data_IF_667189254911
#
_entry.id   IF_667189254911
#
_cell.length_a   1.000
_cell.length_b   1.000
_cell.length_c   1.000
_cell.angle_alpha   90.00
_cell.angle_beta   90.00
_cell.angle_gamma   90.00
#
_symmetry.space_group_name_H-M   'P 1'
#
loop_
_entity.id
_entity.type
_entity.pdbx_description
1 polymer ?
#
# COMPACT_ATOMS: atom_id res chain seq x y z
N UNK A 1 7.59 -8.92 20.28
CA UNK A 1 7.02 -8.74 22.16
C UNK A 1 6.38 -8.06 22.48
N UNK A 2 5.62 -6.82 21.40
CA UNK A 2 4.96 -6.34 21.34
C UNK A 2 3.11 -6.56 21.50
N UNK A 3 3.07 -7.97 20.18
CA UNK A 3 1.44 -8.23 20.47
C UNK A 3 1.46 -9.55 21.63
N UNK A 4 2.43 -10.37 21.84
CA UNK A 4 2.14 -11.02 23.06
C UNK A 4 1.66 -10.04 24.38
N UNK A 5 2.21 -9.22 24.35
CA UNK A 5 2.01 -8.48 25.30
C UNK A 5 0.07 -7.63 25.21
N UNK A 6 0.28 -7.14 24.27
CA UNK A 6 -1.33 -6.52 23.59
C UNK A 6 -2.64 -7.54 24.14
N UNK A 7 -2.22 -9.13 23.39
CA UNK A 7 -3.17 -9.83 23.45
C UNK A 7 -3.53 -10.50 25.35
N UNK A 8 -2.04 -10.43 25.88
CA UNK A 8 -2.00 -10.65 27.28
C UNK A 8 -3.22 -9.36 28.19
N UNK A 9 -3.02 -8.17 28.04
CA UNK A 9 -3.57 -6.82 28.26
C UNK A 9 -4.77 -7.20 28.16
N UNK A 10 -5.60 -7.49 26.53
CA UNK A 10 -6.60 -8.03 26.24
C UNK A 10 -7.52 -8.89 27.28
N UNK A 11 -6.62 -10.06 26.90
CA UNK A 11 -7.50 -11.31 28.04
C UNK A 11 -7.40 -11.16 29.74
N UNK A 12 -6.44 -10.42 29.98
CA UNK A 12 -6.84 -10.12 31.86
C UNK A 12 -7.86 -9.09 31.70
N UNK A 13 -7.57 -7.94 30.90
CA UNK A 13 -9.42 -7.05 31.16
C UNK A 13 -10.86 -7.58 30.96
N UNK A 14 -10.77 -8.51 29.99
CA UNK A 14 -11.55 -9.34 29.90
C UNK A 14 -11.84 -10.05 30.88
N UNK A 15 -11.05 -10.65 31.45
CA UNK A 15 -11.35 -11.89 32.69
C UNK A 15 -11.45 -10.89 33.91
N UNK A 16 -10.75 -9.88 34.48
CA UNK A 16 -11.04 -8.89 35.12
C UNK A 16 -12.45 -8.07 35.63
N UNK A 17 -12.85 -7.53 34.24
CA UNK A 17 -13.94 -6.97 34.20
C UNK A 17 -15.31 -8.63 34.42
N UNK A 18 -15.01 -9.43 33.59
CA UNK A 18 -16.47 -10.18 33.74
C UNK A 18 -16.34 -11.07 34.72
N UNK A 19 -15.07 -11.35 35.88
CA UNK A 19 -15.45 -12.15 36.70
C UNK A 19 -15.16 -11.17 38.58
N UNK A 20 -15.00 -9.66 38.53
CA UNK A 20 -14.48 -9.25 39.56
C UNK A 20 -15.12 -7.75 39.13
N UNK A 21 -15.84 -7.08 37.94
CA UNK A 21 -16.22 -5.34 38.06
C UNK A 21 -17.66 -6.16 37.89
N UNK A 22 -18.00 -5.72 39.18
CA UNK A 22 -19.42 -5.80 39.31
C UNK A 22 -20.32 -4.60 38.49
N UNK A 23 -21.96 -5.08 38.13
CA UNK A 23 -22.93 -4.20 37.85
C UNK A 23 -23.02 -2.75 37.17
N UNK A 24 -22.47 -2.25 36.47
CA UNK A 24 -22.42 -0.94 35.78
C UNK A 24 -22.30 -0.85 34.05
N UNK A 25 -23.41 -0.22 33.96
CA UNK A 25 -23.82 0.54 32.12
C UNK A 25 -22.50 0.95 31.62
N UNK A 26 -22.16 1.99 32.26
CA UNK A 26 -21.26 2.93 31.68
C UNK A 26 -19.70 2.09 31.51
N UNK A 27 -19.12 1.93 32.60
CA UNK A 27 -17.97 0.76 32.69
C UNK A 27 -18.21 -0.26 31.64
N UNK A 28 -19.04 -1.01 30.98
CA UNK A 28 -19.48 -1.47 30.60
C UNK A 28 -18.94 -1.57 29.05
N UNK A 29 -20.06 -0.13 28.89
CA UNK A 29 -19.95 0.35 27.37
C UNK A 29 -18.65 1.06 26.67
N UNK A 30 -17.61 1.68 27.95
CA UNK A 30 -16.40 1.79 27.81
C UNK A 30 -15.53 0.69 27.31
N UNK A 31 -15.66 -0.05 28.40
CA UNK A 31 -14.50 -1.28 28.22
C UNK A 31 -14.71 -2.16 26.94
N UNK A 32 -16.01 -2.51 26.50
CA UNK A 32 -16.40 -3.08 25.21
C UNK A 32 -15.92 -2.11 23.96
N UNK A 33 -16.19 -0.73 23.79
CA UNK A 33 -16.01 -0.34 22.82
C UNK A 33 -14.24 -0.22 22.99
N UNK A 34 -13.39 0.01 23.80
CA UNK A 34 -11.89 -0.29 23.75
C UNK A 34 -11.31 -1.79 23.05
N UNK A 35 -12.49 -2.42 23.97
CA UNK A 35 -11.66 -3.95 23.38
C UNK A 35 -12.53 -3.96 22.18
N UNK A 36 -13.36 -3.86 21.42
CA UNK A 36 -14.08 -3.60 20.29
C UNK A 36 -12.80 -3.01 19.02
N UNK A 37 -12.74 -2.17 19.76
CA UNK A 37 -11.70 -1.23 18.83
C UNK A 37 -10.11 -1.59 19.05
N UNK A 38 -9.40 -2.51 19.49
CA UNK A 38 -8.36 -3.49 19.43
C UNK A 38 -8.72 -4.18 18.86
N UNK A 39 -10.02 -5.45 18.64
CA UNK A 39 -10.35 -6.23 17.45
C UNK A 39 -10.39 -5.32 16.56
N UNK A 40 -10.75 -4.59 16.06
CA UNK A 40 -10.85 -3.96 14.57
C UNK A 40 -9.71 -3.75 13.94
N UNK A 41 -8.71 -2.93 14.94
CA UNK A 41 -7.11 -2.41 14.31
C UNK A 41 -6.45 -3.97 13.94
N UNK A 42 -7.06 -5.09 15.13
CA UNK A 42 -5.76 -5.92 14.84
C UNK A 42 -6.51 -6.79 13.68
N UNK A 43 -7.38 -6.56 13.25
CA UNK A 43 -8.24 -7.01 11.94
C UNK A 43 -7.79 -6.42 10.65
N UNK A 44 -8.11 -5.08 10.71
CA UNK A 44 -7.10 -4.19 10.02
C UNK A 44 -5.82 -4.50 9.88
N UNK A 45 -5.23 -4.34 10.77
CA UNK A 45 -3.35 -4.78 10.63
C UNK A 45 -3.43 -6.11 10.02
N UNK A 46 -4.11 -7.05 10.18
CA UNK A 46 -4.09 -8.39 9.30
C UNK A 46 -4.78 -8.96 7.51
N UNK A 47 -5.45 -7.86 7.75
CA UNK A 47 -6.28 -7.45 5.88
C UNK A 47 -5.26 -6.47 5.47
N UNK A 48 -4.07 -5.41 5.85
CA UNK A 48 -2.82 -4.56 5.52
C UNK A 48 -2.08 -5.21 5.41
N UNK A 49 -1.79 -6.48 6.18
CA UNK A 49 -0.59 -7.31 6.42
C UNK A 49 -0.78 -7.94 4.69
N UNK A 50 -1.98 -8.50 4.55
CA UNK A 50 -2.05 -9.90 3.76
C UNK A 50 -2.26 -8.85 2.52
N UNK A 51 -2.22 -7.70 2.09
CA UNK A 51 -1.95 -7.14 0.56
C UNK A 51 -0.24 -6.47 0.89
N UNK A 52 0.14 -5.69 1.31
CA UNK A 52 1.28 -5.20 1.65
C UNK A 52 2.56 -6.03 2.21
N UNK A 53 2.54 -7.08 3.10
CA UNK A 53 3.38 -7.70 3.89
C UNK A 53 3.85 -6.81 5.02
N UNK A 54 3.26 -5.94 5.21
CA UNK A 54 4.15 -4.85 6.57
C UNK A 54 3.11 -3.98 7.23
N UNK A 55 2.00 -4.54 7.03
CA UNK A 55 0.76 -4.30 7.79
C UNK A 55 0.53 -2.97 7.13
N UNK A 56 0.27 -1.94 8.11
CA UNK A 56 -0.42 -0.82 7.98
C UNK A 56 0.27 0.46 7.51
N UNK A 57 0.93 0.69 6.11
CA UNK A 57 1.67 1.93 5.56
C UNK A 57 0.88 2.93 4.73
N UNK A 58 1.67 3.52 4.27
CA UNK A 58 1.32 4.37 2.87
C UNK A 58 0.65 4.05 1.99
N UNK A 59 1.07 2.63 1.57
CA UNK A 59 0.14 1.89 0.18
C UNK A 59 -0.81 1.54 0.74
N UNK A 60 -1.65 0.89 1.96
CA UNK A 60 -2.66 0.65 2.30
C UNK A 60 -3.07 2.12 2.57
N UNK A 61 -3.23 3.46 2.87
CA UNK A 61 -3.65 4.71 2.76
C UNK A 61 -3.88 5.29 1.56
N UNK A 62 -2.62 5.33 0.57
CA UNK A 62 -2.97 6.05 -0.50
C UNK A 62 -3.63 4.70 -0.99
N UNK A 63 -3.93 3.47 -1.29
CA UNK A 63 -4.96 3.04 -2.08
C UNK A 63 -6.34 3.11 -1.64
N UNK A 64 -6.70 3.29 -0.44
CA UNK A 64 -8.11 3.28 0.32
C UNK A 64 -8.65 5.12 -0.06
N UNK A 65 -7.41 5.81 0.07
CA UNK A 65 -7.73 7.34 -0.59
C UNK A 65 -8.02 7.58 -1.90
N UNK A 66 -7.53 6.39 -2.98
CA UNK A 66 -7.43 6.93 -4.28
C UNK A 66 -8.24 5.73 -4.95
N UNK A 67 -7.96 5.95 -6.21
CA UNK A 67 -9.02 4.78 -7.40
C UNK A 67 -8.69 3.59 -6.96
N UNK A 68 -9.95 2.39 -6.35
CA UNK A 68 -9.80 1.15 -6.89
C UNK A 68 -10.15 0.71 -7.82
N UNK A 69 -10.33 1.24 -9.18
CA UNK A 69 -11.25 1.14 -10.43
C UNK A 69 -9.72 0.40 -11.14
N UNK A 70 -10.45 -1.06 -11.35
CA UNK A 70 -10.03 -2.04 -12.04
C UNK A 70 -8.93 -3.21 -10.70
N UNK A 71 -8.79 -2.54 -9.78
CA UNK A 71 -8.74 -3.75 -8.94
C UNK A 71 -9.40 -5.01 -8.78
N UNK A 72 -8.93 -6.34 -8.40
CA UNK A 72 -9.55 -7.56 -8.50
C UNK A 72 -10.65 -7.43 -7.42
N UNK A 73 -11.37 -6.43 -7.04
CA UNK A 73 -12.16 -6.32 -5.54
C UNK A 73 -13.48 -7.46 -5.37
N UNK A 74 -13.29 -7.99 -6.26
CA UNK A 74 -14.98 -8.68 -6.54
C UNK A 74 -14.13 -10.25 -5.49
N UNK A 75 -13.50 -10.44 -5.84
CA UNK A 75 -12.82 -11.92 -5.04
C UNK A 75 -12.56 -11.78 -3.54
N UNK A 76 -12.79 -10.21 -3.24
CA UNK A 76 -13.13 -9.71 -1.67
C UNK A 76 -13.96 -9.87 -1.13
N UNK A 77 -15.43 -9.89 -1.54
CA UNK A 77 -16.65 -9.32 -1.46
C UNK A 77 -16.71 -10.53 -0.06
N UNK A 78 -16.69 -11.58 -0.64
CA UNK A 78 -17.00 -12.86 0.25
C UNK A 78 -16.02 -12.99 1.84
N UNK A 79 -14.87 -12.92 1.74
CA UNK A 79 -13.94 -12.88 2.95
C UNK A 79 -14.49 -11.81 3.50
N UNK A 80 -14.89 -10.85 2.74
CA UNK A 80 -15.19 -9.29 3.08
C UNK A 80 -16.73 -9.36 4.57
N UNK A 81 -17.44 -10.10 3.60
CA UNK A 81 -18.76 -10.78 4.56
C UNK A 81 -18.32 -11.52 5.52
N UNK A 82 -17.33 -12.66 5.29
CA UNK A 82 -16.50 -13.72 6.59
C UNK A 82 -16.11 -12.53 7.60
N UNK A 83 -15.47 -11.66 7.33
CA UNK A 83 -14.76 -10.76 8.59
C UNK A 83 -15.93 -9.91 9.13
N UNK A 84 -16.96 -9.11 8.39
CA UNK A 84 -17.68 -8.62 9.49
C UNK A 84 -18.98 -9.51 10.75
N UNK A 85 -19.06 -10.92 9.85
CA UNK A 85 -19.96 -12.11 10.11
C UNK A 85 -18.80 -12.44 11.58
N UNK A 86 -17.80 -12.40 11.53
CA UNK A 86 -16.92 -12.91 12.45
C UNK A 86 -16.67 -11.63 13.38
N UNK A 87 -16.62 -10.44 13.09
CA UNK A 87 -16.52 -9.66 13.87
C UNK A 87 -17.88 -9.14 15.17
N UNK A 88 -18.85 -9.12 14.40
CA UNK A 88 -20.17 -9.20 14.73
C UNK A 88 -20.34 -10.16 15.84
N UNK A 89 -20.00 -11.63 15.42
CA UNK A 89 -19.88 -12.89 16.60
C UNK A 89 -19.04 -12.17 17.78
N UNK A 90 -17.64 -12.09 17.64
CA UNK A 90 -16.69 -11.56 18.29
C UNK A 90 -17.08 -10.88 19.60
N UNK A 91 -18.21 -9.47 18.96
CA UNK A 91 -18.90 -8.77 19.78
C UNK A 91 -19.68 -9.14 20.71
N UNK A 92 -20.52 -9.97 20.33
CA UNK A 92 -21.66 -10.89 20.55
C UNK A 92 -20.95 -11.51 21.39
N UNK A 93 -20.04 -12.38 21.35
CA UNK A 93 -19.60 -13.39 22.11
C UNK A 93 -18.40 -12.15 23.27
N UNK A 94 -17.99 -11.50 23.48
CA UNK A 94 -17.34 -10.49 24.31
C UNK A 94 -18.43 -9.68 25.38
N UNK A 95 -19.37 -8.69 24.21
CA UNK A 95 -21.08 -8.52 24.76
C UNK A 95 -21.59 -9.44 26.10
N UNK A 96 -21.11 -10.69 25.29
CA UNK A 96 -21.95 -11.82 26.35
C UNK A 96 -21.10 -12.62 27.55
N UNK A 97 -20.02 -12.63 27.15
CA UNK A 97 -19.09 -13.04 28.48
C UNK A 97 -18.96 -11.61 29.44
N UNK A 98 -18.56 -10.47 29.00
CA UNK A 98 -18.76 -9.06 29.74
C UNK A 98 -20.08 -9.19 30.47
N UNK A 99 -21.20 -9.62 30.05
CA UNK A 99 -22.39 -9.55 31.04
C UNK A 99 -22.16 -11.13 31.42
N UNK A 100 -21.76 -12.28 31.43
CA UNK A 100 -22.05 -13.42 32.06
C UNK A 100 -21.91 -13.62 33.86
N UNK A 101 -23.28 -12.86 34.27
CA UNK A 101 -22.72 -12.36 35.73
C UNK A 101 -22.58 -13.38 36.51
N UNK A 102 -22.00 -13.33 37.62
CA UNK A 102 -22.01 -13.94 38.97
C UNK A 102 -22.45 -12.53 39.19
N UNK A 103 -23.01 -12.73 40.82
CA UNK A 103 -23.92 -11.92 41.63
C UNK A 103 -23.23 -10.92 42.59
N UNK A 104 -22.07 -10.36 41.87
CA UNK A 104 -20.75 -9.59 42.97
C UNK A 104 -21.34 -7.99 42.41
N UNK A 105 -21.63 -7.18 43.54
CA UNK A 105 -21.69 -5.85 43.52
C UNK A 105 -20.65 -5.39 42.91
N UNK A 106 -21.21 -3.99 42.52
CA UNK A 106 -20.11 -3.46 41.59
C UNK A 106 -18.82 -2.96 42.29
N UNK A 107 -17.83 -3.02 41.84
CA UNK A 107 -16.75 -2.36 42.36
C UNK A 107 -15.87 -1.20 41.26
N UNK A 108 -15.86 -0.32 41.76
CA UNK A 108 -15.16 0.81 40.81
C UNK A 108 -13.47 0.24 40.63
N UNK A 109 -12.75 0.19 41.68
CA UNK A 109 -11.18 -0.63 40.94
C UNK A 109 -10.62 -1.52 40.35
N UNK A 110 -11.86 -2.39 39.81
CA UNK A 110 -11.56 -3.70 39.09
C UNK A 110 -12.61 -2.94 37.74
N UNK A 111 -13.35 -2.17 37.67
CA UNK A 111 -14.13 -1.66 36.14
C UNK A 111 -12.57 -0.35 35.97
N UNK A 112 -11.76 0.02 36.61
CA UNK A 112 -11.01 0.87 36.79
C UNK A 112 -9.69 0.25 35.78
N UNK A 113 -9.44 -0.42 36.56
CA UNK A 113 -8.33 -1.32 36.16
C UNK A 113 -8.21 -2.57 34.88
N UNK A 114 -9.57 -2.91 34.59
CA UNK A 114 -9.99 -3.86 33.40
C UNK A 114 -9.81 -2.49 32.10
N UNK A 115 -10.07 -1.17 32.24
CA UNK A 115 -10.21 -0.12 31.20
C UNK A 115 -8.56 0.29 31.34
N UNK A 116 -8.29 0.76 31.82
CA UNK A 116 -6.77 0.64 32.12
C UNK A 116 -5.93 -0.65 31.09
N UNK A 117 -5.94 -1.67 31.32
CA UNK A 117 -6.02 -2.77 30.74
C UNK A 117 -6.42 -2.81 29.74
N UNK A 118 -7.56 -2.76 28.68
CA UNK A 118 -8.10 -2.58 27.36
C UNK A 118 -6.99 -1.81 27.32
N UNK A 119 -7.07 -0.26 27.79
CA UNK A 119 -6.40 0.41 26.63
C UNK A 119 -4.87 0.39 26.71
N UNK A 120 -4.19 -0.05 27.52
CA UNK A 120 -2.89 -0.69 27.45
C UNK A 120 -2.48 -1.94 26.39
N UNK A 121 -3.60 -2.44 26.17
CA UNK A 121 -3.39 -3.25 24.75
C UNK A 121 -3.74 -2.77 23.44
N UNK A 122 -4.33 -1.62 23.96
CA UNK A 122 -4.62 -0.78 22.30
C UNK A 122 -3.13 -0.18 22.13
N UNK A 123 -2.77 0.21 22.60
CA UNK A 123 -1.68 1.14 22.95
C UNK A 123 -0.48 0.31 22.29
N UNK A 124 -0.34 -1.16 23.53
CA UNK A 124 0.72 -1.92 23.16
C UNK A 124 0.49 -2.85 21.49
N UNK A 125 -0.48 -2.52 21.00
CA UNK A 125 -1.00 -3.14 19.82
C UNK A 125 -0.08 -2.98 18.62
N UNK A 126 0.58 -3.48 17.72
CA UNK A 126 1.55 -3.31 16.20
C UNK A 126 0.62 -2.46 15.72
N UNK A 127 -0.91 -2.14 15.12
CA UNK A 127 -1.73 -1.93 14.84
C UNK A 127 -1.76 -0.26 14.99
N UNK A 128 -1.93 0.19 16.42
CA UNK A 128 -1.70 1.47 16.51
C UNK A 128 -0.06 2.08 16.77
N UNK A 129 1.16 1.42 16.83
CA UNK A 129 2.08 1.85 16.88
C UNK A 129 2.43 2.39 14.97
N UNK A 130 1.51 1.51 14.20
CA UNK A 130 2.11 1.58 12.89
C UNK A 130 1.36 3.37 12.71
N UNK A 131 -0.37 2.73 12.96
CA UNK A 131 -0.99 4.00 12.41
C UNK A 131 -0.69 5.67 13.41
N UNK A 132 0.43 5.03 14.54
CA UNK A 132 0.49 6.48 15.05
C UNK A 132 2.09 7.04 14.65
N UNK A 133 2.94 5.98 14.20
CA UNK A 133 4.38 6.62 13.60
C UNK A 133 3.62 6.86 11.84
N UNK A 134 2.43 6.50 11.55
CA UNK A 134 2.23 6.82 10.31
C UNK A 134 1.78 8.67 10.40
N UNK A 135 0.84 8.93 11.25
CA UNK A 135 0.84 10.11 11.59
C UNK A 135 2.02 11.05 11.64
N UNK A 136 2.90 10.08 12.98
CA UNK A 136 3.96 10.71 13.18
C UNK A 136 4.91 11.90 12.38
N UNK A 137 5.28 10.51 11.30
CA UNK A 137 6.17 10.97 10.00
C UNK A 137 5.31 11.92 9.16
N UNK A 138 4.02 12.06 9.04
CA UNK A 138 3.57 13.43 8.01
C UNK A 138 3.32 14.42 9.04
N UNK A 139 3.22 14.70 10.24
CA UNK A 139 3.18 16.02 10.98
C UNK A 139 4.41 16.29 11.91
N UNK A 140 5.80 15.65 11.56
CA UNK A 140 7.03 16.28 11.57
C UNK A 140 7.27 16.96 10.58
N UNK A 141 7.71 18.28 11.29
CA UNK A 141 7.98 19.72 10.39
C UNK A 141 9.62 19.21 9.58
N UNK A 142 9.45 19.19 8.12
CA UNK A 142 10.80 18.74 7.56
C UNK A 142 11.78 18.81 7.88
N UNK A 143 12.89 17.89 7.52
CA UNK A 143 14.48 18.19 7.91
C UNK A 143 14.56 19.42 6.86
N UNK A 144 15.32 20.21 7.06
CA UNK A 144 16.49 21.21 5.55
C UNK A 144 17.00 20.31 4.50
N UNK A 145 17.02 18.97 5.01
CA UNK A 145 17.66 18.16 4.02
C UNK A 145 17.03 17.92 2.62
N UNK A 146 15.69 17.97 2.74
CA UNK A 146 15.26 18.00 1.20
C UNK A 146 15.83 18.60 -0.31
N UNK A 147 16.32 19.72 0.39
CA UNK A 147 16.72 20.97 -0.56
C UNK A 147 18.02 20.76 -0.73
N UNK A 148 18.57 19.80 0.23
CA UNK A 148 20.27 19.91 0.03
C UNK A 148 20.50 18.41 -0.77
N UNK A 149 19.49 17.38 -1.46
CA UNK A 149 19.69 16.62 -2.16
C UNK A 149 18.81 16.47 -3.25
N UNK A 150 17.41 17.50 -3.18
CA UNK A 150 16.66 17.13 -4.50
C UNK A 150 17.64 18.18 -5.35
N UNK A 151 18.06 17.58 -6.19
CA UNK A 151 18.51 18.53 -7.78
C UNK A 151 17.27 18.96 -8.55
N UNK A 152 17.03 20.19 -9.09
CA UNK A 152 16.15 20.36 -10.33
C UNK A 152 17.10 20.04 -11.54
N UNK A 153 16.52 19.13 -12.13
CA UNK A 153 17.08 18.47 -13.43
C UNK A 153 16.47 19.32 -14.61
N UNK A 154 17.55 19.46 -15.92
CA UNK A 154 17.37 19.56 -16.84
C UNK A 154 16.08 19.98 -17.40
N UNK A 155 15.37 21.01 -18.43
CA UNK A 155 14.51 20.46 -18.87
C UNK A 155 14.25 20.18 -20.34
N UNK A 156 15.53 19.82 -20.82
CA UNK A 156 15.82 18.66 -22.12
C UNK A 156 16.81 17.93 -22.12
N UNK A 157 16.97 17.17 -22.80
CA UNK A 157 18.08 16.50 -23.23
C UNK A 157 19.05 17.07 -24.53
N UNK A 158 20.03 17.67 -24.86
CA UNK A 158 20.88 17.99 -25.56
C UNK A 158 21.09 16.97 -26.61
N UNK A 159 20.59 17.08 -27.33
CA UNK A 159 20.89 16.73 -29.22
C UNK A 159 21.03 14.98 -28.90
N UNK A 160 18.99 14.96 -28.23
CA UNK A 160 18.87 13.06 -28.04
C UNK A 160 19.22 11.83 -29.08
N UNK A 161 20.28 11.03 -29.03
CA UNK A 161 20.36 10.04 -30.08
C UNK A 161 19.96 8.61 -30.00
N UNK A 162 19.58 8.54 -28.97
CA UNK A 162 18.99 7.20 -28.50
C UNK A 162 17.52 6.81 -28.07
N UNK A 163 17.05 5.49 -28.34
CA UNK A 163 15.40 5.72 -27.97
C UNK A 163 15.93 4.79 -26.13
N UNK A 164 14.75 5.48 -25.92
CA UNK A 164 14.65 4.80 -23.93
C UNK A 164 13.33 3.82 -24.19
N UNK A 165 13.87 2.40 -23.47
CA UNK A 165 12.69 1.93 -23.15
C UNK A 165 13.25 1.56 -21.50
N UNK A 166 12.04 1.66 -21.02
CA UNK A 166 11.99 1.02 -19.58
C UNK A 166 10.93 0.15 -19.06
N UNK A 167 11.49 -0.97 -18.19
CA UNK A 167 10.82 -2.09 -17.94
C UNK A 167 10.45 -2.21 -16.44
N UNK A 168 9.23 -1.87 -16.19
CA UNK A 168 9.14 -2.08 -14.83
C UNK A 168 9.13 -3.55 -14.14
N UNK A 169 9.62 -3.99 -13.41
CA UNK A 169 9.20 -5.10 -12.45
C UNK A 169 9.11 -4.94 -11.36
N UNK A 170 7.66 -5.81 -11.54
CA UNK A 170 6.73 -5.96 -9.98
C UNK A 170 6.98 -6.63 -9.40
N UNK A 171 7.02 -6.19 -8.00
CA UNK A 171 7.97 -6.71 -6.96
C UNK A 171 9.26 -7.72 -6.70
N UNK A 172 9.87 -7.03 -7.86
CA UNK A 172 11.10 -7.65 -8.16
C UNK A 172 12.54 -7.71 -7.65
N UNK A 173 12.48 -8.26 -6.68
CA UNK A 173 13.75 -8.03 -5.99
C UNK A 173 15.40 -8.86 -6.00
N UNK A 174 16.32 -8.37 -5.56
CA UNK A 174 17.48 -8.90 -5.81
C UNK A 174 17.61 -9.80 -5.46
N UNK A 175 16.93 -10.66 -4.43
CA UNK A 175 17.08 -11.59 -3.72
C UNK A 175 16.93 -13.10 -4.86
N UNK A 176 15.81 -12.79 -5.75
CA UNK A 176 15.53 -13.46 -6.58
C UNK A 176 16.36 -13.84 -7.90
N UNK A 177 17.44 -13.02 -7.93
CA UNK A 177 18.90 -13.76 -8.56
C UNK A 177 19.84 -14.50 -7.61
N UNK A 178 19.15 -14.62 -6.52
CA UNK A 178 20.44 -15.84 -5.60
C UNK A 178 19.89 -17.33 -5.96
N UNK A 179 20.67 -17.82 -6.76
CA UNK A 179 20.35 -19.77 -6.86
C UNK A 179 20.85 -20.23 -5.86
N UNK A 180 21.62 -19.87 -4.79
CA UNK A 180 21.21 -20.69 -3.51
C UNK A 180 20.25 -20.68 -2.67
N UNK A 181 19.31 -19.61 -2.99
CA UNK A 181 18.15 -19.85 -2.31
C UNK A 181 16.72 -19.90 -3.58
N UNK A 182 17.23 -19.30 -4.57
CA UNK A 182 16.34 -19.43 -5.82
C UNK A 182 17.13 -20.00 -6.88
N UNK A 183 16.62 -21.49 -6.87
CA UNK A 183 17.66 -22.21 -8.21
C UNK A 183 17.28 -21.95 -9.47
N UNK A 184 17.59 -21.28 -10.51
CA UNK A 184 17.22 -21.07 -11.77
C UNK A 184 15.62 -20.44 -11.75
N UNK A 185 15.58 -19.73 -11.22
CA UNK A 185 14.43 -18.95 -10.56
C UNK A 185 14.22 -17.76 -11.63
N UNK A 186 15.35 -17.00 -12.39
CA UNK A 186 15.49 -15.52 -13.15
C UNK A 186 16.43 -16.38 -14.70
N UNK A 187 16.63 -17.24 -15.05
CA UNK A 187 17.87 -17.87 -16.30
C UNK A 187 18.18 -16.70 -16.71
N UNK A 188 17.38 -16.32 -17.69
CA UNK A 188 17.27 -14.94 -18.93
C UNK A 188 17.38 -14.10 -18.33
N UNK A 189 16.96 -13.30 -17.51
CA UNK A 189 17.57 -11.91 -17.00
C UNK A 189 18.63 -12.14 -16.22
N UNK A 190 18.64 -13.24 -15.56
CA UNK A 190 20.25 -13.51 -14.96
C UNK A 190 21.10 -13.57 -15.54
N UNK A 191 21.47 -14.03 -17.10
CA UNK A 191 21.76 -13.71 -18.10
C UNK A 191 22.01 -12.13 -18.70
N UNK A 192 20.94 -11.56 -18.25
CA UNK A 192 21.20 -10.14 -19.19
C UNK A 192 21.78 -9.25 -18.06
N UNK A 193 21.60 -9.50 -17.09
CA UNK A 193 22.24 -8.63 -16.01
C UNK A 193 24.04 -8.91 -15.71
N UNK A 194 24.09 -9.95 -15.93
CA UNK A 194 25.48 -10.26 -16.42
C UNK A 194 25.97 -9.55 -17.61
N UNK A 195 25.29 -8.88 -18.51
CA UNK A 195 25.45 -8.20 -19.76
C UNK A 195 26.29 -6.63 -19.85
N UNK A 196 25.04 -6.12 -19.01
CA UNK A 196 24.54 -4.73 -18.81
C UNK A 196 25.25 -4.04 -17.21
N UNK A 197 24.72 -3.19 -17.02
CA UNK A 197 25.10 -2.58 -15.41
C UNK A 197 24.60 -2.67 -14.38
N UNK A 198 25.07 -3.40 -13.58
CA UNK A 198 24.25 -4.16 -12.72
C UNK A 198 24.51 -3.03 -11.19
N UNK A 199 23.13 -2.28 -10.75
CA UNK A 199 23.18 -1.65 -9.77
C UNK A 199 23.11 -2.45 -8.15
N UNK A 200 24.02 -2.94 -7.42
CA UNK A 200 23.83 -3.94 -6.55
C UNK A 200 23.69 -3.35 -5.21
N UNK A 201 23.76 -2.14 -4.63
CA UNK A 201 23.79 -1.88 -3.72
C UNK A 201 22.15 -0.60 -3.81
N UNK A 202 21.34 -0.75 -3.96
CA UNK A 202 20.09 -0.13 -4.29
C UNK A 202 19.74 -0.38 -2.81
N UNK A 203 18.73 0.83 -2.38
CA UNK A 203 18.24 0.23 -1.47
C UNK A 203 16.55 0.98 -1.12
N UNK A 204 15.30 0.39 -1.21
CA UNK A 204 14.03 1.02 -1.16
C UNK A 204 13.81 1.85 -0.03
N UNK A 205 13.41 3.12 -0.41
CA UNK A 205 13.15 3.83 0.70
C UNK A 205 12.05 4.42 0.77
N UNK A 206 11.57 5.14 1.71
CA UNK A 206 9.93 5.12 2.39
C UNK A 206 9.27 6.02 1.18
N UNK A 207 8.22 5.50 1.16
CA UNK A 207 7.62 6.47 -0.04
C UNK A 207 7.98 6.06 -1.43
N UNK A 208 8.80 5.17 -1.67
CA UNK A 208 9.24 4.22 -2.71
C UNK A 208 8.92 2.67 -2.83
N UNK A 209 7.79 2.29 -1.97
CA UNK A 209 7.64 1.33 -1.54
C UNK A 209 6.61 0.21 -2.70
N UNK A 210 5.42 1.50 -3.45
CA UNK A 210 4.54 0.68 -4.30
C UNK A 210 4.36 0.51 -5.20
N UNK A 211 3.75 0.18 -5.87
CA UNK A 211 3.97 0.39 -7.40
C UNK A 211 3.98 2.43 -8.17
N UNK A 212 3.30 2.59 -7.73
CA UNK A 212 2.71 4.65 -8.08
C UNK A 212 4.14 4.99 -7.64
N UNK A 213 4.26 5.02 -6.25
CA UNK A 213 5.25 5.62 -5.82
C UNK A 213 6.85 4.96 -6.53
N UNK A 214 7.34 3.74 -6.68
CA UNK A 214 8.39 3.24 -7.63
C UNK A 214 8.30 4.28 -8.79
N UNK A 215 7.31 4.26 -9.32
CA UNK A 215 7.00 4.89 -10.81
C UNK A 215 7.27 6.72 -10.88
N UNK A 216 6.64 7.18 -9.78
CA UNK A 216 7.00 8.49 -9.23
C UNK A 216 7.98 8.72 -8.82
N UNK A 217 8.89 7.69 -8.04
CA UNK A 217 10.44 8.11 -7.79
C UNK A 217 10.87 7.99 -8.49
N UNK A 218 11.19 7.10 -9.62
CA UNK A 218 12.20 6.74 -11.01
C UNK A 218 11.77 7.91 -12.09
N UNK A 219 10.54 8.09 -12.05
CA UNK A 219 10.29 9.19 -13.09
C UNK A 219 10.83 10.72 -12.29
N UNK A 220 10.73 11.04 -11.31
CA UNK A 220 10.48 12.35 -11.02
C UNK A 220 11.46 12.67 -9.98
N UNK A 221 12.29 11.60 -9.37
CA UNK A 221 13.54 11.76 -8.77
C UNK A 221 12.50 11.73 -6.75
N UNK A 222 11.55 11.80 -6.75
CA UNK A 222 10.88 12.13 -4.79
C UNK A 222 9.97 11.05 -4.68
N UNK A 223 9.94 10.56 -3.30
CA UNK A 223 9.10 10.02 -2.93
C UNK A 223 7.75 10.55 -3.07
N UNK A 224 6.44 9.28 -3.12
CA UNK A 224 5.39 9.68 -2.98
C UNK A 224 4.56 9.45 -1.30
N UNK A 225 3.94 10.25 -0.39
CA UNK A 225 3.23 9.99 0.60
C UNK A 225 1.88 9.98 0.20
N UNK A 226 1.24 9.19 1.30
CA UNK A 226 -0.62 9.35 1.09
C UNK A 226 -0.37 10.44 1.33
N UNK A 227 -1.69 11.24 1.40
CA UNK A 227 -2.07 12.37 1.90
C UNK A 227 -3.14 12.38 2.87
N UNK A 228 -3.13 12.95 4.42
CA UNK A 228 -3.76 13.02 4.92
C UNK A 228 -4.96 14.24 4.95
N UNK A 229 -4.13 15.17 4.63
CA UNK A 229 -5.07 16.34 4.47
C UNK A 229 -6.04 16.58 3.69
N UNK A 230 -7.52 17.14 3.87
CA UNK A 230 -8.61 17.68 3.04
C UNK A 230 -8.21 18.12 1.44
N UNK A 231 -7.47 18.30 1.00
CA UNK A 231 -6.73 18.84 -0.22
C UNK A 231 -6.38 17.79 -1.33
N UNK A 232 -5.95 16.06 -0.55
CA UNK A 232 -5.96 14.93 -1.26
C UNK A 232 -6.68 15.00 -2.89
N UNK A 233 -7.38 15.89 -2.50
CA UNK A 233 -8.10 16.02 -4.56
C UNK A 233 -6.93 17.17 -4.97
N UNK A 234 -6.30 18.15 -4.34
CA UNK A 234 -5.09 18.66 -4.93
C UNK A 234 -4.18 18.25 -5.57
N UNK A 235 -3.27 16.77 -4.85
CA UNK A 235 -2.46 16.70 -5.14
C UNK A 235 -2.73 15.13 -6.06
N UNK A 236 -3.78 14.70 -5.86
CA UNK A 236 -4.18 13.84 -6.49
C UNK A 236 -4.66 14.10 -8.23
N UNK A 237 -5.13 15.08 -7.95
CA UNK A 237 -6.09 15.74 -9.80
C UNK A 237 -4.90 16.40 -10.66
N UNK A 238 -3.48 16.38 -10.30
CA UNK A 238 -2.53 16.47 -10.97
C UNK A 238 -1.28 16.06 -10.94
N UNK A 239 -0.76 15.15 -9.55
CA UNK A 239 0.29 14.68 -9.39
C UNK A 239 1.10 15.87 -9.26
N UNK A 240 2.22 16.09 -8.59
CA UNK A 240 3.05 17.63 -8.34
C UNK A 240 3.54 18.06 -9.69
N UNK A 241 2.31 18.83 -10.06
CA UNK A 241 2.08 19.74 -11.18
C UNK A 241 3.37 20.59 -11.06
N UNK A 242 3.30 20.82 -9.86
CA UNK A 242 5.38 22.06 -10.03
C UNK A 242 6.76 21.26 -10.51
N UNK A 243 6.69 19.80 -10.37
CA UNK A 243 7.95 18.83 -10.21
C UNK A 243 8.05 18.89 -12.01
N UNK A 244 9.16 18.38 -12.47
CA UNK A 244 9.55 18.17 -13.63
C UNK A 244 10.28 16.69 -13.63
N UNK A 245 9.06 15.94 -14.64
CA UNK A 245 9.25 14.42 -14.74
C UNK A 245 9.90 14.17 -15.72
N UNK A 246 10.96 12.99 -15.82
CA UNK A 246 11.47 11.96 -16.63
C UNK A 246 10.72 12.39 -17.92
N UNK A 247 9.44 12.00 -18.11
CA UNK A 247 8.39 12.23 -18.90
C UNK A 247 8.18 13.50 -19.87
N UNK A 248 8.28 14.49 -18.76
CA UNK A 248 8.22 15.76 -19.36
C UNK A 248 9.55 15.75 -19.84
N UNK A 249 10.82 15.97 -19.56
CA UNK A 249 12.35 16.17 -20.11
C UNK A 249 11.88 15.69 -21.49
N UNK A 250 11.52 13.81 -21.74
CA UNK A 250 11.63 13.43 -23.04
C UNK A 250 10.64 14.40 -24.23
N UNK A 251 9.43 14.23 -23.79
CA UNK A 251 8.26 14.61 -24.57
C UNK A 251 9.28 16.91 -24.75
N UNK A 252 10.14 17.29 -24.03
CA UNK A 252 10.57 18.66 -24.61
C UNK A 252 11.78 18.27 -25.06
N UNK A 253 11.73 17.08 -25.28
CA UNK A 253 13.06 16.87 -26.11
C UNK A 253 12.48 16.15 -27.70
N UNK A 254 11.51 15.92 -28.16
CA UNK A 254 11.15 15.14 -28.88
C UNK A 254 10.50 14.11 -29.30
N UNK A 255 10.74 13.27 -28.22
CA UNK A 255 10.07 12.09 -28.02
C UNK A 255 8.54 11.96 -27.66
N UNK A 256 8.55 10.87 -28.62
CA UNK A 256 7.37 10.04 -28.55
C UNK A 256 6.82 9.22 -27.02
N UNK A 257 6.27 9.32 -25.98
CA UNK A 257 6.36 8.57 -24.77
C UNK A 257 5.28 7.84 -24.71
N UNK A 258 5.77 6.61 -24.98
CA UNK A 258 4.59 5.38 -24.81
C UNK A 258 4.25 4.60 -23.48
N UNK A 259 3.33 4.12 -22.94
CA UNK A 259 3.52 3.39 -21.64
C UNK A 259 2.03 2.53 -21.83
N UNK A 260 2.57 1.22 -21.28
CA UNK A 260 2.00 0.01 -21.49
C UNK A 260 2.22 -0.93 -20.25
N UNK A 261 1.43 -1.41 -19.66
CA UNK A 261 1.05 -2.43 -18.86
C UNK A 261 -0.71 -3.09 -19.08
N UNK A 262 -0.18 -4.37 -18.29
CA UNK A 262 -1.78 -5.33 -18.48
C UNK A 262 -2.38 -4.72 -17.98
N UNK A 263 -2.29 -3.92 -16.57
CA UNK A 263 -3.10 -3.49 -15.80
C UNK A 263 -4.58 -2.14 -16.25
N UNK A 264 -5.21 -1.88 -15.37
CA UNK A 264 -6.32 -0.65 -15.61
C UNK A 264 -5.34 0.55 -15.33
N UNK A 265 -5.08 1.48 -15.92
CA UNK A 265 -4.64 2.73 -15.86
C UNK A 265 -5.15 3.22 -15.00
N UNK A 266 -6.16 3.59 -14.42
CA UNK A 266 -7.09 4.44 -13.58
C UNK A 266 -6.95 3.48 -12.31
N UNK A 267 -6.31 2.85 -11.89
CA UNK A 267 -5.86 2.14 -10.53
C UNK A 267 -4.77 2.78 -10.12
N UNK A 268 -5.14 3.34 -8.67
CA UNK A 268 -3.89 4.57 -7.78
C UNK A 268 -3.52 5.65 -8.68
N UNK A 269 -4.45 5.96 -10.13
CA UNK A 269 -4.38 7.15 -10.59
C UNK A 269 -3.37 7.32 -11.42
N UNK A 270 -2.58 6.22 -12.18
CA UNK A 270 -1.99 5.93 -12.80
C UNK A 270 -1.57 6.85 -14.38
N UNK A 271 -2.80 6.91 -14.78
CA UNK A 271 -3.30 7.72 -15.64
C UNK A 271 -3.51 9.15 -15.58
N UNK A 272 -3.67 9.53 -14.67
CA UNK A 272 -3.64 10.89 -14.15
C UNK A 272 -1.95 11.41 -14.14
N UNK A 273 -1.34 10.45 -13.42
CA UNK A 273 0.03 10.94 -13.15
C UNK A 273 0.66 10.67 -14.41
N UNK A 274 0.47 10.07 -15.30
CA UNK A 274 1.10 9.85 -16.49
C UNK A 274 0.89 10.93 -17.59
N UNK A 275 -0.46 11.14 -17.64
CA UNK A 275 -0.79 12.20 -18.58
C UNK A 275 -0.50 13.77 -18.22
N UNK A 276 -0.39 13.92 -16.80
CA UNK A 276 0.34 15.22 -16.46
C UNK A 276 1.79 15.35 -17.29
N UNK A 277 2.56 14.33 -16.48
CA UNK A 277 3.89 14.27 -17.19
C UNK A 277 4.50 13.47 -18.44
N UNK A 278 3.82 14.49 -19.48
CA UNK A 278 4.00 14.19 -20.67
C UNK A 278 4.24 13.19 -21.09
N UNK A 279 3.35 11.97 -20.97
CA UNK A 279 2.94 10.55 -21.85
C UNK A 279 1.62 10.93 -22.29
N UNK A 280 1.70 10.67 -23.82
CA UNK A 280 0.79 11.17 -24.71
C UNK A 280 0.07 9.66 -24.70
N UNK A 281 0.45 8.25 -25.34
CA UNK A 281 -0.04 7.71 -25.63
C UNK A 281 -0.05 6.13 -24.28
N UNK A 282 -0.84 6.21 -23.85
CA UNK A 282 -1.37 5.03 -22.61
C UNK A 282 -2.23 3.65 -22.99
N UNK A 283 -1.54 2.52 -22.89
CA UNK A 283 -2.20 1.44 -23.11
C UNK A 283 -2.49 0.50 -21.57
N UNK A 284 -3.64 0.06 -21.11
CA UNK A 284 -3.62 -0.40 -20.22
C UNK A 284 -4.85 -1.95 -20.76
N UNK A 285 -4.88 -2.38 -19.29
CA UNK A 285 -5.98 -3.32 -20.02
C UNK A 285 -7.51 -2.90 -20.58
N UNK A 286 -8.16 -1.99 -20.60
CA UNK A 286 -9.09 -1.36 -21.51
C UNK A 286 -8.82 -1.25 -22.87
N UNK A 287 -7.59 -0.18 -23.27
CA UNK A 287 -7.03 -0.31 -24.33
C UNK A 287 -6.57 -1.29 -24.91
N UNK A 288 -6.00 -2.25 -24.40
CA UNK A 288 -5.13 -3.43 -24.46
C UNK A 288 -6.35 -4.61 -25.16
N UNK A 289 -7.29 -4.59 -24.40
CA UNK A 289 -8.37 -6.03 -24.90
C UNK A 289 -8.64 -5.38 -26.60
N UNK A 290 -8.85 -4.65 -27.20
CA UNK A 290 -8.70 -4.39 -28.76
C UNK A 290 -7.93 -4.91 -29.43
N UNK A 291 -6.81 -5.17 -28.97
CA UNK A 291 -5.30 -5.47 -29.98
C UNK A 291 -4.45 -6.52 -29.71
N UNK A 292 -5.01 -7.01 -28.58
CA UNK A 292 -4.20 -8.52 -27.75
C UNK A 292 -4.67 -9.47 -28.78
N UNK A 293 -3.81 -10.59 -28.96
CA UNK A 293 -4.48 -11.80 -29.68
C UNK A 293 -5.78 -13.09 -28.81
N UNK A 294 -5.92 -12.37 -27.27
CA UNK A 294 -6.62 -13.44 -26.56
C UNK A 294 -7.29 -12.41 -25.33
N UNK A 295 -8.47 -11.29 -25.76
CA UNK A 295 -9.06 -10.45 -24.56
C UNK A 295 -8.68 -11.02 -23.61
N UNK A 296 -9.02 -12.40 -23.14
CA UNK A 296 -9.15 -13.63 -22.01
C UNK A 296 -8.27 -13.89 -20.97
N UNK A 297 -6.99 -14.13 -22.36
CA UNK A 297 -5.75 -14.56 -21.26
C UNK A 297 -5.07 -13.07 -20.58
N UNK A 298 -6.14 -13.52 -19.22
CA UNK A 298 -5.77 -12.47 -18.12
C UNK A 298 -6.14 -12.66 -17.07
N UNK A 299 -5.23 -12.41 -15.90
CA UNK A 299 -5.75 -11.78 -14.55
C UNK A 299 -6.85 -11.37 -13.92
N UNK A 300 -7.18 -11.22 -12.91
CA UNK A 300 -8.00 -9.83 -11.76
C UNK A 300 -7.02 -8.87 -12.18
N UNK A 301 -5.86 -8.90 -11.84
CA UNK A 301 -4.78 -7.52 -12.17
C UNK A 301 -5.01 -7.07 -13.52
N UNK A 302 -5.52 -7.93 -14.84
CA UNK A 302 -4.77 -7.51 -15.87
C UNK A 302 -4.22 -8.62 -17.00
N UNK A 303 -3.78 -8.17 -18.12
CA UNK A 303 -3.72 -9.12 -19.29
C UNK A 303 -1.74 -9.77 -18.45
N UNK A 304 -1.46 -10.37 -18.66
CA UNK A 304 -0.15 -11.02 -18.40
C UNK A 304 1.37 -10.80 -19.27
N UNK A 305 2.19 -10.71 -18.73
CA UNK A 305 3.39 -9.67 -18.82
C UNK A 305 3.80 -9.99 -20.10
N UNK A 306 3.60 -11.78 -20.29
CA UNK A 306 3.80 -11.81 -22.00
C UNK A 306 3.12 -10.94 -23.10
N UNK A 307 1.87 -10.92 -22.70
CA UNK A 307 1.19 -10.51 -23.66
C UNK A 307 1.37 -8.93 -23.96
N UNK A 308 1.71 -8.51 -22.73
CA UNK A 308 2.12 -7.16 -22.46
C UNK A 308 3.54 -6.75 -23.36
N UNK A 309 4.54 -7.54 -23.17
CA UNK A 309 5.71 -7.28 -23.88
C UNK A 309 5.49 -7.82 -25.21
N UNK A 310 5.02 -8.38 -25.82
CA UNK A 310 4.57 -8.75 -27.19
C UNK A 310 4.04 -7.34 -27.95
N UNK A 311 2.85 -6.89 -26.84
CA UNK A 311 2.53 -5.61 -27.75
C UNK A 311 3.25 -4.55 -27.68
N UNK A 312 4.27 -4.22 -26.74
CA UNK A 312 5.10 -3.54 -26.37
C UNK A 312 6.35 -3.40 -27.26
N UNK A 313 6.81 -4.80 -27.76
CA UNK A 313 7.57 -4.89 -28.38
C UNK A 313 7.20 -4.88 -30.28
N UNK A 314 5.90 -4.94 -30.39
CA UNK A 314 5.11 -4.50 -31.93
C UNK A 314 5.06 -3.07 -31.90
N UNK A 315 4.84 -2.46 -30.92
CA UNK A 315 5.31 -0.93 -30.91
C UNK A 315 6.30 -0.31 -31.33
N UNK A 316 7.38 -0.57 -30.25
CA UNK A 316 8.40 -0.77 -30.45
C UNK A 316 9.50 -0.68 -31.61
N UNK A 317 9.02 -1.78 -32.78
CA UNK A 317 9.79 -2.31 -34.12
C UNK A 317 8.30 -1.47 -34.92
N UNK A 318 7.15 -0.88 -34.76
CA UNK A 318 6.74 0.19 -35.40
C UNK A 318 6.99 2.04 -35.60
N UNK A 319 7.61 2.38 -34.57
CA UNK A 319 8.42 3.41 -33.84
C UNK A 319 9.90 3.64 -34.56
N UNK A 320 10.80 2.76 -34.09
CA UNK A 320 12.18 2.29 -34.68
C UNK A 320 12.94 2.63 -36.00
#
# INVERSE_FOLDING_TARGET
MSELLSFALFLASVLIYAWKAGRNTWWFAATLTVLGLFVVLNITLFASDYFTGDGINDAVLYTLTNSLTGAGVSKYILPGIGIVLGLTAVFGALGWILRRRRHHPHHFGYSLLALLLALGSVDASPAFRQITELVKSQSRDGDPDFAAYYKEPSKTIPDPKLNLVYIYGESLERTYFDNEAFPDLTPELGALKNEGLDFSHTQQLPGTDYTIAGMVASQCGIPLFAPFEGNASASVSSFFPQNICLGDILKNSGYQNYFVQGANLRFAGKDVFLKSHGFDHLYGSEELKSVVADPHYRNDWGFYDDTVLDEAWKKFEELS
#
